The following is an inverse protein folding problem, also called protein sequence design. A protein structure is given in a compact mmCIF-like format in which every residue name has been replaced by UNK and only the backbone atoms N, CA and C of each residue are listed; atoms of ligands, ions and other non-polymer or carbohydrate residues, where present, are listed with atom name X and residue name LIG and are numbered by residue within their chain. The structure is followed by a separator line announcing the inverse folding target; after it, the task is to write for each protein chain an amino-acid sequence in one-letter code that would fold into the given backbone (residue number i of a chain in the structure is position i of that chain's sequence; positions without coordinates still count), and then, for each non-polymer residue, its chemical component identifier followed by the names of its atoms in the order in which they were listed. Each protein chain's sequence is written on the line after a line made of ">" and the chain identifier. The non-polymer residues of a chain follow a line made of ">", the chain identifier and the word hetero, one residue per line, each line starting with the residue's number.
data_IF_941729989258
#
_entry.id   IF_941729989258
#
_cell.length_a   1.000
_cell.length_b   1.000
_cell.length_c   1.000
_cell.angle_alpha   90.00
_cell.angle_beta   90.00
_cell.angle_gamma   90.00
#
_symmetry.space_group_name_H-M   'P 1'
#
loop_
_entity.id
_entity.type
_entity.pdbx_description
1 polymer ?
#
# COMPACT_ATOMS: atom_id res chain seq x y z
N UNK A 1 17.07 39.17 34.18
CA UNK A 1 15.64 39.41 33.36
C UNK A 1 16.24 38.82 32.07
N UNK A 2 15.85 37.39 31.81
CA UNK A 2 16.24 36.35 30.72
C UNK A 2 14.63 36.82 30.16
N UNK A 3 14.61 36.57 29.05
CA UNK A 3 13.28 36.68 28.03
C UNK A 3 13.29 35.42 27.72
N UNK A 4 12.75 34.70 27.75
CA UNK A 4 12.29 32.93 26.87
C UNK A 4 11.92 33.48 25.52
N UNK A 5 12.32 33.16 24.33
CA UNK A 5 11.80 32.83 23.28
C UNK A 5 11.41 31.64 22.83
N UNK A 6 9.87 32.06 22.89
CA UNK A 6 8.88 30.61 22.04
C UNK A 6 9.11 30.56 21.11
N UNK A 7 9.49 29.49 20.52
CA UNK A 7 9.57 29.32 19.21
C UNK A 7 8.79 27.83 18.93
N UNK A 8 7.89 28.47 18.08
CA UNK A 8 6.61 27.44 17.59
C UNK A 8 7.32 25.89 16.76
N UNK A 9 6.72 25.01 17.31
CA UNK A 9 7.08 23.89 17.13
C UNK A 9 6.75 23.81 15.49
N UNK A 10 7.11 23.29 14.64
CA UNK A 10 7.41 23.20 13.18
C UNK A 10 6.61 21.98 13.34
N UNK A 11 4.87 22.25 12.45
CA UNK A 11 4.35 21.04 11.72
C UNK A 11 4.47 20.63 10.97
N UNK A 12 5.50 19.05 11.25
CA UNK A 12 5.81 18.25 10.18
C UNK A 12 4.60 18.03 9.13
N UNK A 13 4.09 18.70 8.32
CA UNK A 13 3.61 18.34 7.36
C UNK A 13 3.59 17.34 6.78
N UNK A 14 2.71 16.02 6.64
CA UNK A 14 2.55 14.72 5.64
C UNK A 14 2.41 15.26 5.02
N UNK A 15 4.06 15.05 3.90
CA UNK A 15 3.89 15.20 2.66
C UNK A 15 3.65 14.07 1.64
N UNK A 16 2.58 13.46 1.86
CA UNK A 16 1.84 12.47 1.07
C UNK A 16 2.82 12.14 -0.50
N UNK A 17 2.63 11.10 -0.97
CA UNK A 17 3.59 11.14 -1.98
C UNK A 17 2.37 11.17 -3.69
N UNK A 18 1.83 12.95 -3.32
CA UNK A 18 1.38 13.14 -4.91
C UNK A 18 2.81 12.90 -5.63
N UNK A 19 2.42 11.89 -6.20
CA UNK A 19 3.26 12.22 -7.73
C UNK A 19 2.20 13.87 -8.30
N UNK A 20 3.48 14.62 -8.18
CA UNK A 20 2.84 16.44 -8.31
C UNK A 20 3.07 16.45 -9.69
N UNK A 21 2.13 15.60 -10.60
CA UNK A 21 1.68 15.85 -12.30
C UNK A 21 0.70 17.42 -12.06
N UNK A 22 1.93 18.51 -12.33
CA UNK A 22 1.21 19.92 -12.28
C UNK A 22 -0.12 20.02 -12.90
N UNK A 23 -1.25 20.41 -11.70
CA UNK A 23 -2.52 20.86 -12.11
C UNK A 23 -2.95 22.20 -11.71
N UNK A 24 -2.78 22.59 -12.46
CA UNK A 24 -3.68 24.20 -12.61
C UNK A 24 -4.76 24.38 -12.16
N UNK A 25 -4.93 24.93 -10.65
CA UNK A 25 -6.34 24.73 -9.77
C UNK A 25 -6.92 25.95 -10.62
N UNK A 26 -7.94 25.48 -11.23
CA UNK A 26 -9.14 26.56 -11.73
C UNK A 26 -10.19 26.16 -10.63
N UNK A 27 -10.30 27.42 -9.47
CA UNK A 27 -11.61 27.58 -9.04
C UNK A 27 -12.64 27.83 -9.69
N UNK A 28 -13.37 26.99 -9.16
CA UNK A 28 -15.18 27.02 -9.89
C UNK A 28 -15.75 27.07 -8.53
N UNK A 29 -16.51 27.96 -7.69
CA UNK A 29 -17.17 27.86 -6.85
C UNK A 29 -18.88 27.42 -7.65
N UNK A 30 -19.21 26.36 -6.42
CA UNK A 30 -20.75 26.37 -7.02
C UNK A 30 -21.25 25.79 -5.54
N UNK A 31 -21.89 26.57 -5.30
CA UNK A 31 -22.88 26.57 -4.05
C UNK A 31 -23.95 25.98 -4.58
N UNK A 32 -24.58 24.60 -4.06
CA UNK A 32 -26.03 24.46 -4.18
C UNK A 32 -26.44 23.55 -2.53
N UNK A 33 -27.42 24.66 -1.59
CA UNK A 33 -28.19 24.15 -0.53
C UNK A 33 -29.91 22.99 -0.90
N UNK A 34 -29.24 22.09 -0.72
CA UNK A 34 -30.78 21.07 -0.46
C UNK A 34 -31.30 20.39 0.85
N UNK A 35 -31.91 20.84 1.69
CA UNK A 35 -32.17 19.56 2.67
C UNK A 35 -33.56 18.99 2.07
N UNK A 36 -33.88 17.89 2.70
CA UNK A 36 -34.78 16.92 2.97
C UNK A 36 -34.37 16.28 4.15
N UNK A 37 -34.90 16.22 5.34
CA UNK A 37 -35.17 14.71 6.02
C UNK A 37 -36.37 14.14 5.49
N UNK A 38 -36.49 12.84 6.08
CA UNK A 38 -37.49 11.96 6.40
C UNK A 38 -36.96 10.64 7.32
N UNK A 39 -37.79 10.78 8.43
CA UNK A 39 -37.67 9.91 9.20
C UNK A 39 -38.70 8.76 8.77
N UNK A 40 -38.36 7.53 9.06
CA UNK A 40 -39.56 6.54 9.44
C UNK A 40 -38.93 4.94 10.50
N UNK A 41 -39.88 4.84 11.50
CA UNK A 41 -39.37 3.95 12.58
C UNK A 41 -40.81 3.00 12.23
N UNK A 42 -40.77 1.83 13.13
CA UNK A 42 -39.99 0.31 13.04
C UNK A 42 -40.87 -0.65 13.00
N UNK A 43 -40.86 -1.94 12.84
CA UNK A 43 -41.55 -3.08 12.49
C UNK A 43 -40.73 -4.11 13.34
N UNK A 44 -41.56 -4.68 14.76
CA UNK A 44 -41.15 -5.70 15.73
C UNK A 44 -41.97 -6.92 14.88
N UNK A 45 -41.40 -7.84 15.03
CA UNK A 45 -42.17 -9.46 15.46
C UNK A 45 -41.25 -10.23 15.81
N UNK A 46 -41.68 -11.07 16.74
CA UNK A 46 -41.28 -11.98 17.43
C UNK A 46 -42.22 -13.14 16.86
N UNK A 47 -41.79 -14.64 16.87
CA UNK A 47 -42.62 -15.72 17.35
C UNK A 47 -41.17 -16.65 17.11
N UNK A 48 -41.09 -17.53 18.20
CA UNK A 48 -41.51 -18.48 19.03
C UNK A 48 -41.18 -19.76 18.74
N UNK A 49 -40.47 -20.88 19.49
CA UNK A 49 -40.79 -22.49 19.42
C UNK A 49 -39.77 -23.16 18.33
N UNK A 50 -39.11 -23.86 19.17
CA UNK A 50 -39.11 -25.21 18.53
C UNK A 50 -38.00 -26.17 18.79
N UNK A 51 -37.97 -26.39 19.80
CA UNK A 51 -36.84 -27.57 21.08
C UNK A 51 -36.93 -28.89 20.05
N UNK A 52 -36.02 -29.40 19.76
CA UNK A 52 -35.77 -30.99 19.24
C UNK A 52 -34.18 -31.33 19.59
N UNK A 53 -34.75 -32.13 20.65
CA UNK A 53 -33.89 -33.07 20.85
C UNK A 53 -32.08 -33.42 20.40
N UNK A 54 -31.55 -34.01 21.53
CA UNK A 54 -30.25 -34.38 21.07
C UNK A 54 -30.06 -35.64 20.29
N UNK A 55 -28.47 -35.50 19.74
CA UNK A 55 -27.69 -36.48 19.16
C UNK A 55 -26.45 -36.43 19.10
N UNK A 56 -25.49 -36.79 20.54
CA UNK A 56 -24.14 -36.67 20.79
C UNK A 56 -23.86 -38.01 20.13
N UNK A 57 -22.49 -37.70 18.86
CA UNK A 57 -21.89 -38.30 17.80
C UNK A 57 -20.35 -37.96 18.07
N UNK A 58 -19.90 -38.06 19.01
CA UNK A 58 -18.45 -37.47 18.96
C UNK A 58 -17.42 -37.69 17.26
N UNK A 59 -17.24 -36.85 17.12
CA UNK A 59 -16.25 -37.17 16.05
C UNK A 59 -14.37 -37.14 16.65
N UNK A 60 -14.52 -38.36 15.94
CA UNK A 60 -12.68 -38.34 16.21
C UNK A 60 -11.96 -37.29 15.69
N UNK A 61 -11.21 -36.98 16.01
CA UNK A 61 -9.76 -35.95 16.02
C UNK A 61 -9.20 -37.05 14.63
N UNK A 62 -9.96 -36.45 13.21
CA UNK A 62 -8.57 -36.80 12.56
C UNK A 62 -7.63 -36.19 12.18
N UNK A 63 -6.38 -36.13 12.34
CA UNK A 63 -5.15 -35.60 12.19
C UNK A 63 -5.25 -34.61 11.35
N UNK A 64 -5.53 -33.79 10.72
CA UNK A 64 -5.26 -32.72 9.69
C UNK A 64 -3.51 -32.82 9.44
N UNK A 65 -3.03 -33.82 8.30
CA UNK A 65 -1.49 -33.78 8.16
C UNK A 65 -1.16 -32.32 7.50
N UNK A 66 -0.94 -31.36 8.67
CA UNK A 66 -0.46 -30.16 7.99
C UNK A 66 1.19 -30.74 6.94
N UNK A 67 0.55 -30.48 5.54
CA UNK A 67 1.47 -30.33 4.75
C UNK A 67 2.64 -29.33 4.93
N UNK A 68 3.83 -29.19 5.71
CA UNK A 68 4.41 -28.27 5.50
C UNK A 68 5.45 -28.51 4.73
N UNK A 69 4.97 -27.70 3.51
CA UNK A 69 6.08 -27.52 2.44
C UNK A 69 6.98 -26.45 2.84
N UNK A 70 7.81 -26.86 2.98
CA UNK A 70 9.44 -26.18 3.54
C UNK A 70 9.39 -25.08 2.33
N UNK A 71 8.54 -23.81 2.02
CA UNK A 71 8.94 -22.75 0.85
C UNK A 71 10.27 -22.20 1.53
N UNK A 72 11.42 -22.60 0.25
CA UNK A 72 12.55 -22.44 0.57
C UNK A 72 13.08 -20.73 0.70
N UNK A 73 14.19 -20.67 1.58
CA UNK A 73 14.46 -19.44 1.95
C UNK A 73 14.20 -17.75 0.83
N UNK A 74 13.11 -17.19 1.46
CA UNK A 74 13.00 -15.72 0.60
C UNK A 74 14.21 -14.84 0.66
N UNK A 75 14.40 -14.49 -1.16
CA UNK A 75 15.28 -14.31 -1.04
C UNK A 75 15.37 -12.51 -2.02
N UNK A 76 16.33 -12.01 -2.23
CA UNK A 76 15.86 -10.19 -3.28
C UNK A 76 15.31 -11.03 -4.72
N UNK A 77 15.94 -11.85 -5.22
CA UNK A 77 15.78 -12.59 -6.22
C UNK A 77 14.60 -13.27 -6.05
N UNK A 78 13.89 -14.22 -5.09
CA UNK A 78 12.77 -14.45 -5.30
C UNK A 78 11.44 -13.72 -5.17
N UNK A 79 11.65 -12.08 -5.02
CA UNK A 79 10.76 -11.25 -4.59
C UNK A 79 10.82 -10.50 -5.89
N UNK A 80 11.86 -9.98 -6.82
CA UNK A 80 11.87 -9.38 -7.93
C UNK A 80 11.10 -10.21 -9.10
N UNK A 81 10.79 -9.46 -9.94
CA UNK A 81 9.96 -9.63 -11.08
C UNK A 81 10.87 -9.08 -12.48
N UNK A 82 11.59 -9.88 -13.27
CA UNK A 82 12.37 -8.95 -14.48
C UNK A 82 11.54 -8.78 -15.56
N UNK A 83 9.64 -9.46 -15.82
CA UNK A 83 8.88 -8.96 -16.47
C UNK A 83 8.12 -7.40 -16.22
N UNK A 84 8.01 -7.43 -15.13
CA UNK A 84 7.84 -5.86 -14.51
C UNK A 84 8.86 -4.67 -14.91
N UNK A 85 10.01 -5.31 -15.17
CA UNK A 85 11.08 -4.56 -14.93
C UNK A 85 11.30 -3.90 -12.98
N UNK A 86 10.83 -5.06 -12.40
CA UNK A 86 10.94 -4.58 -10.86
C UNK A 86 12.32 -5.48 -10.16
N UNK A 87 13.09 -4.83 -9.29
CA UNK A 87 13.86 -5.79 -8.58
C UNK A 87 14.48 -5.47 -7.14
N UNK A 88 14.36 -6.13 -6.64
CA UNK A 88 14.50 -6.24 -5.27
C UNK A 88 16.21 -6.35 -5.05
N UNK A 89 16.72 -5.43 -4.22
CA UNK A 89 18.45 -5.51 -4.33
C UNK A 89 19.08 -6.06 -3.07
N UNK A 90 17.77 -5.74 -1.79
CA UNK A 90 18.27 -6.20 -0.60
C UNK A 90 17.22 -6.47 -0.14
N UNK A 91 17.05 -7.50 0.97
CA UNK A 91 16.23 -7.82 2.41
C UNK A 91 16.91 -8.18 3.35
N UNK A 92 16.63 -7.59 5.22
CA UNK A 92 17.25 -7.49 6.31
C UNK A 92 17.54 -9.34 5.86
N UNK A 93 18.73 -9.57 6.55
CA UNK A 93 18.98 -10.96 7.16
C UNK A 93 17.73 -11.30 8.68
N UNK A 94 17.88 -12.35 9.40
CA UNK A 94 17.44 -12.82 10.52
C UNK A 94 15.88 -12.56 10.38
N UNK A 95 14.93 -12.55 9.34
CA UNK A 95 13.61 -12.41 9.75
C UNK A 95 13.21 -13.54 10.40
N UNK A 96 11.94 -13.25 11.10
CA UNK A 96 10.89 -14.38 11.69
C UNK A 96 9.96 -14.83 10.17
N UNK A 97 8.85 -15.76 11.08
CA UNK A 97 8.00 -16.44 9.70
C UNK A 97 7.25 -15.20 9.46
N UNK A 98 6.57 -14.68 10.39
CA UNK A 98 5.81 -13.20 10.36
C UNK A 98 6.01 -12.19 9.61
N UNK A 99 7.80 -11.72 10.05
CA UNK A 99 8.29 -10.50 9.14
C UNK A 99 8.38 -10.98 7.69
N UNK A 100 9.11 -12.60 7.36
CA UNK A 100 8.92 -12.90 5.77
C UNK A 100 7.62 -13.14 5.02
N UNK A 101 6.82 -13.67 6.16
CA UNK A 101 5.00 -12.64 5.38
C UNK A 101 4.71 -11.29 5.17
N UNK A 102 5.14 -10.19 6.06
CA UNK A 102 4.62 -8.94 5.93
C UNK A 102 5.48 -8.31 4.67
N UNK A 103 7.00 -8.70 4.81
CA UNK A 103 7.98 -8.93 3.77
C UNK A 103 7.10 -9.24 2.30
N UNK A 104 6.45 -10.15 2.22
CA UNK A 104 6.25 -10.53 0.53
C UNK A 104 4.78 -10.18 0.44
N UNK A 105 4.00 -9.47 1.37
CA UNK A 105 2.63 -9.40 1.12
C UNK A 105 3.00 -7.46 0.60
N UNK A 106 4.16 -7.07 1.38
CA UNK A 106 4.67 -5.68 1.06
C UNK A 106 5.24 -5.47 -0.49
N UNK A 107 5.76 -6.64 -0.68
CA UNK A 107 7.07 -6.57 -1.82
C UNK A 107 5.14 -7.02 -3.27
N UNK A 108 4.36 -7.41 -3.30
CA UNK A 108 2.66 -8.07 -3.63
C UNK A 108 2.07 -6.84 -3.80
N UNK A 109 2.09 -5.92 -2.71
CA UNK A 109 1.69 -4.40 -2.79
C UNK A 109 2.35 -3.76 -3.75
N UNK A 110 3.63 -3.53 -3.76
CA UNK A 110 4.47 -2.72 -4.49
C UNK A 110 4.50 -2.90 -5.88
N UNK A 111 4.75 -4.56 -6.15
CA UNK A 111 4.55 -4.82 -7.54
C UNK A 111 2.91 -5.03 -8.19
N UNK A 112 2.20 -4.42 -7.60
CA UNK A 112 0.57 -4.24 -7.67
C UNK A 112 0.42 -2.85 -8.47
N UNK A 113 0.95 -1.65 -7.30
CA UNK A 113 0.99 -0.66 -7.80
C UNK A 113 1.93 -0.36 -9.07
N UNK A 114 3.54 -0.73 -9.02
CA UNK A 114 3.84 -0.51 -10.34
C UNK A 114 3.25 -1.16 -11.47
N UNK A 115 2.58 -2.70 -11.76
CA UNK A 115 1.67 -3.01 -12.97
C UNK A 115 0.96 -1.90 -13.23
N UNK A 116 -0.02 -1.86 -12.10
CA UNK A 116 -1.08 -0.41 -12.22
C UNK A 116 -0.42 0.87 -13.26
N UNK A 117 0.63 1.17 -12.67
CA UNK A 117 1.32 2.32 -13.70
C UNK A 117 2.33 2.37 -14.44
N UNK A 118 2.48 0.64 -14.76
CA UNK A 118 2.89 0.71 -16.48
C UNK A 118 2.34 0.77 -17.12
N UNK A 119 0.57 -0.27 -16.48
CA UNK A 119 -0.60 -0.27 -17.98
C UNK A 119 -0.91 1.32 -17.76
N UNK A 120 -0.43 2.19 -17.26
CA UNK A 120 -1.21 3.40 -17.36
C UNK A 120 -2.97 3.65 -16.22
N UNK A 121 -2.60 3.14 -15.55
CA UNK A 121 -4.20 2.92 -14.60
C UNK A 121 -4.84 2.26 -14.66
N UNK A 122 -4.92 1.25 -15.81
CA UNK A 122 -6.14 0.30 -16.68
C UNK A 122 -6.69 -0.94 -15.90
N UNK A 123 -5.93 -1.23 -15.03
CA UNK A 123 -6.55 -2.75 -14.36
C UNK A 123 -6.15 -2.34 -12.49
N UNK A 124 -7.36 -1.64 -12.25
CA UNK A 124 -6.79 -1.60 -10.44
C UNK A 124 -7.55 -2.62 -9.83
N UNK A 125 -8.06 -3.99 -10.56
CA UNK A 125 -8.77 -5.00 -9.83
C UNK A 125 -7.96 -5.92 -8.91
N UNK A 126 -6.50 -5.63 -8.86
CA UNK A 126 -5.78 -5.94 -7.67
C UNK A 126 -5.73 -5.04 -6.46
N UNK A 127 -5.76 -4.01 -6.48
CA UNK A 127 -5.71 -3.18 -5.77
C UNK A 127 -6.44 -3.60 -4.14
N UNK A 128 -7.53 -3.86 -4.37
CA UNK A 128 -8.24 -4.21 -3.02
C UNK A 128 -7.54 -5.14 -2.44
N UNK A 129 -7.01 -6.05 -3.11
CA UNK A 129 -6.40 -7.44 -2.54
C UNK A 129 -5.02 -6.89 -2.00
N UNK A 130 -4.29 -5.98 -2.20
CA UNK A 130 -3.37 -5.56 -1.53
C UNK A 130 -3.19 -4.68 -0.46
N UNK A 131 -3.87 -3.56 -0.70
CA UNK A 131 -4.39 -2.33 0.09
C UNK A 131 -5.64 -2.40 1.03
N UNK A 132 -6.00 -1.83 1.56
CA UNK A 132 -7.04 -0.88 2.33
C UNK A 132 -6.73 0.29 3.13
N UNK A 133 -8.45 1.26 3.42
CA UNK A 133 -8.61 2.32 4.26
C UNK A 133 -8.06 3.33 3.01
N UNK A 134 -7.66 3.98 3.34
CA UNK A 134 -7.32 5.61 2.46
C UNK A 134 -6.28 5.51 1.45
N UNK A 135 -4.99 4.59 1.94
CA UNK A 135 -4.25 4.05 1.04
C UNK A 135 -4.59 3.25 -0.36
N UNK A 136 -5.36 2.51 -0.38
CA UNK A 136 -6.18 1.81 -1.41
C UNK A 136 -7.45 2.90 -2.10
N UNK A 137 -7.63 3.83 -1.64
CA UNK A 137 -8.44 5.16 -2.82
C UNK A 137 -7.24 6.17 -3.48
N UNK A 138 -6.22 6.10 -2.73
CA UNK A 138 -5.38 7.05 -2.92
C UNK A 138 -4.53 6.44 -4.14
N UNK A 139 -4.60 4.73 -3.77
CA UNK A 139 -4.06 4.50 -5.47
C UNK A 139 -4.95 3.99 -6.34
N UNK A 140 -5.98 4.27 -6.42
CA UNK A 140 -6.95 4.01 -6.79
C UNK A 140 -7.18 5.71 -7.86
N UNK A 141 -7.28 6.23 -7.17
CA UNK A 141 -7.31 7.81 -7.42
C UNK A 141 -5.77 8.07 -8.28
N UNK A 142 -4.79 8.08 -8.21
CA UNK A 142 -3.71 7.99 -8.84
C UNK A 142 -3.88 7.32 -10.32
N UNK A 143 -4.53 5.81 -9.84
CA UNK A 143 -4.36 5.36 -11.30
C UNK A 143 -5.33 5.93 -12.27
N UNK A 144 -6.58 6.50 -11.94
CA UNK A 144 -7.61 7.39 -12.74
C UNK A 144 -7.08 8.41 -13.49
N UNK A 145 -6.16 9.19 -12.28
CA UNK A 145 -5.74 10.69 -13.12
C UNK A 145 -4.42 10.19 -14.04
N UNK A 146 -3.99 9.29 -13.58
CA UNK A 146 -3.15 8.23 -14.99
C UNK A 146 -3.64 8.11 -16.14
N UNK A 147 -4.68 7.00 -15.99
CA UNK A 147 -5.72 6.71 -17.04
C UNK A 147 -6.04 8.05 -17.72
N UNK A 148 -6.68 9.08 -17.20
CA UNK A 148 -7.12 10.58 -17.50
C UNK A 148 -6.35 11.15 -18.55
N UNK A 149 -4.84 11.03 -18.30
CA UNK A 149 -3.62 11.90 -18.49
C UNK A 149 -3.12 10.77 -20.12
N UNK A 150 -3.34 9.84 -19.88
CA UNK A 150 -3.00 9.08 -21.23
C UNK A 150 -1.42 8.55 -20.69
N UNK A 151 -1.29 8.84 -19.56
CA UNK A 151 0.26 8.37 -18.73
C UNK A 151 0.54 6.74 -18.71
N UNK A 152 1.67 6.46 -18.71
CA UNK A 152 2.09 5.31 -17.90
C UNK A 152 3.40 5.31 -17.84
N UNK A 153 4.02 4.72 -16.48
CA UNK A 153 5.50 4.37 -16.23
C UNK A 153 6.17 3.16 -17.08
N UNK A 154 7.65 3.68 -17.67
CA UNK A 154 8.10 2.40 -18.05
C UNK A 154 9.31 2.64 -16.88
N UNK A 155 9.70 1.37 -16.70
CA UNK A 155 10.72 0.50 -15.83
C UNK A 155 12.06 0.44 -16.34
N UNK A 156 13.25 0.33 -15.63
CA UNK A 156 13.15 -0.79 -14.48
C UNK A 156 12.83 0.36 -13.31
N UNK A 157 12.55 -0.33 -12.45
CA UNK A 157 12.57 0.17 -10.88
C UNK A 157 13.49 -0.68 -9.93
N UNK A 158 14.18 -0.19 -8.33
CA UNK A 158 14.84 -1.03 -7.90
C UNK A 158 14.58 -0.88 -6.88
N UNK A 159 14.60 -1.96 -5.58
CA UNK A 159 14.06 -1.36 -4.42
C UNK A 159 14.85 -2.27 -3.56
N UNK A 160 15.57 -1.45 -2.10
CA UNK A 160 16.29 -2.06 -1.19
C UNK A 160 15.05 -2.01 0.33
N UNK A 161 14.93 -3.17 0.77
CA UNK A 161 14.14 -3.29 2.10
C UNK A 161 14.95 -3.00 3.60
N UNK A 162 15.28 -2.21 3.90
CA UNK A 162 16.10 -2.10 5.22
C UNK A 162 15.44 -2.48 6.45
N UNK A 163 14.38 -2.50 6.73
CA UNK A 163 14.21 -2.76 8.12
C UNK A 163 11.97 -3.46 7.79
N UNK A 164 11.88 -4.62 8.34
CA UNK A 164 10.52 -5.14 8.73
C UNK A 164 10.24 -5.21 10.00
N UNK A 165 9.44 -4.42 10.91
CA UNK A 165 8.91 -4.35 12.22
C UNK A 165 7.44 -4.57 13.10
N UNK A 166 7.60 -5.11 13.35
CA UNK A 166 6.16 -5.65 14.25
C UNK A 166 5.71 -4.29 15.37
N UNK A 167 4.67 -4.01 15.44
CA UNK A 167 3.74 -3.32 16.22
C UNK A 167 4.09 -4.21 17.06
N UNK A 168 4.56 -3.94 19.00
CA UNK A 168 4.15 -4.45 19.98
C UNK A 168 2.53 -5.64 20.53
N UNK A 169 1.86 -5.04 19.92
CA UNK A 169 0.66 -5.31 19.99
C UNK A 169 0.21 -6.89 19.04
N UNK A 170 1.42 -7.15 17.98
CA UNK A 170 1.18 -7.47 16.57
C UNK A 170 0.45 -7.22 15.48
N UNK A 171 -0.53 -6.13 15.73
CA UNK A 171 -1.73 -5.55 14.81
C UNK A 171 -1.80 -4.75 13.80
N UNK A 172 0.37 -4.18 13.74
CA UNK A 172 0.26 -3.84 12.35
C UNK A 172 1.66 -4.05 12.06
N UNK A 173 2.82 -4.07 11.12
CA UNK A 173 3.75 -4.11 10.86
C UNK A 173 4.36 -2.54 9.65
N UNK A 174 5.10 -2.36 9.82
CA UNK A 174 6.52 -1.87 8.93
C UNK A 174 7.14 -1.82 8.32
N UNK A 175 7.29 -1.53 6.89
CA UNK A 175 8.44 -1.63 6.39
C UNK A 175 9.18 -0.44 5.59
N UNK A 176 10.66 -0.37 5.95
CA UNK A 176 11.02 0.58 5.59
C UNK A 176 12.20 0.10 4.43
N UNK A 177 12.20 0.95 3.07
CA UNK A 177 12.53 0.56 2.29
C UNK A 177 13.24 2.11 1.51
N UNK A 178 13.93 1.63 0.34
CA UNK A 178 14.65 3.19 -0.45
C UNK A 178 13.81 2.20 -1.58
N UNK A 179 13.27 3.24 -2.67
CA UNK A 179 12.58 2.86 -4.12
C UNK A 179 13.62 3.82 -4.73
N UNK A 180 14.56 3.10 -5.92
CA UNK A 180 15.64 3.88 -6.88
C UNK A 180 14.75 4.29 -8.05
N UNK A 181 14.09 5.56 -8.36
CA UNK A 181 12.93 5.78 -9.81
C UNK A 181 14.22 6.84 -10.57
N UNK A 182 15.82 6.60 -10.51
CA UNK A 182 16.46 7.45 -11.31
C UNK A 182 16.70 6.95 -13.04
N UNK A 183 15.89 5.45 -13.07
CA UNK A 183 15.88 5.00 -14.28
C UNK A 183 14.26 5.14 -14.74
N UNK A 184 13.18 5.30 -13.99
CA UNK A 184 12.10 5.52 -14.19
C UNK A 184 11.68 6.59 -15.19
N UNK A 185 10.95 6.52 -16.06
CA UNK A 185 10.29 7.80 -17.18
C UNK A 185 8.71 6.98 -17.15
N UNK A 186 8.18 8.59 -16.60
CA UNK A 186 6.72 8.40 -17.16
C UNK A 186 6.13 9.23 -18.41
N UNK A 187 5.85 8.84 -19.58
CA UNK A 187 5.63 9.29 -20.80
C UNK A 187 3.85 9.47 -20.86
N UNK A 188 3.92 10.40 -21.55
CA UNK A 188 2.10 10.58 -22.45
C UNK A 188 2.06 9.70 -23.17
N UNK A 189 0.42 9.72 -23.67
CA UNK A 189 -0.02 9.26 -25.03
C UNK A 189 0.76 9.32 -26.38
N UNK A 190 1.22 9.91 -26.60
CA UNK A 190 2.12 10.21 -27.98
C UNK A 190 3.99 9.60 -27.42
N UNK A 191 4.07 9.36 -26.07
CA UNK A 191 5.32 8.57 -25.66
C UNK A 191 6.52 9.28 -25.36
N UNK A 192 5.96 10.91 -25.07
CA UNK A 192 6.70 11.78 -25.05
C UNK A 192 7.29 11.62 -23.53
N UNK A 193 8.15 12.02 -22.86
CA UNK A 193 8.62 11.79 -21.43
C UNK A 193 8.46 13.05 -20.90
N UNK A 194 7.79 12.84 -19.74
CA UNK A 194 6.52 13.79 -18.96
C UNK A 194 7.42 13.62 -17.51
N UNK A 195 8.28 13.40 -17.25
CA UNK A 195 8.89 12.43 -16.30
C UNK A 195 9.45 14.24 -15.12
N UNK A 196 8.95 14.33 -14.48
CA UNK A 196 9.21 15.85 -13.59
C UNK A 196 10.80 14.91 -12.66
N UNK A 197 11.47 16.12 -13.01
CA UNK A 197 12.86 16.26 -12.64
C UNK A 197 12.96 14.85 -10.92
N UNK A 198 11.97 16.15 -10.37
CA UNK A 198 12.19 15.74 -8.69
C UNK A 198 11.94 14.07 -8.81
N UNK A 199 10.65 13.26 -9.50
CA UNK A 199 10.35 12.33 -9.74
C UNK A 199 12.09 11.13 -9.96
N UNK A 200 12.94 11.57 -10.22
CA UNK A 200 14.28 10.71 -10.73
C UNK A 200 15.03 10.75 -9.28
N UNK A 201 15.01 9.89 -8.48
CA UNK A 201 15.61 9.75 -7.62
C UNK A 201 15.53 8.89 -6.44
N UNK A 202 16.15 8.13 -5.35
CA UNK A 202 16.19 7.21 -4.95
C UNK A 202 15.26 7.93 -3.44
N UNK A 203 14.58 7.06 -3.25
CA UNK A 203 13.51 7.83 -2.00
C UNK A 203 12.97 7.03 -1.39
N UNK A 204 13.83 7.49 -0.10
CA UNK A 204 13.59 6.59 1.25
C UNK A 204 11.57 6.48 1.95
N UNK A 205 11.23 5.27 2.01
CA UNK A 205 9.66 5.34 2.11
C UNK A 205 9.55 4.46 3.50
N UNK A 206 8.34 4.33 3.86
CA UNK A 206 8.04 3.29 4.98
C UNK A 206 6.15 3.23 4.67
N UNK A 207 6.35 1.66 4.11
CA UNK A 207 4.94 1.19 4.21
C UNK A 207 4.33 0.78 5.90
N UNK A 208 3.03 1.18 6.21
CA UNK A 208 2.32 0.18 7.26
C UNK A 208 1.34 -1.03 6.53
N UNK A 209 1.18 -1.66 6.79
CA UNK A 209 0.38 -3.02 6.76
C UNK A 209 -0.34 -3.52 7.79
N UNK A 210 -1.23 -3.47 7.82
CA UNK A 210 -2.41 -4.26 8.71
C UNK A 210 -2.88 -5.93 8.30
N UNK A 211 -2.96 -6.79 9.71
CA UNK A 211 -3.78 -8.17 9.05
C UNK A 211 -4.95 -7.58 8.20
N UNK A 212 -5.17 -8.79 6.91
CA UNK A 212 -6.64 -8.83 6.30
C UNK A 212 -6.83 -9.76 6.87
N UNK A 213 -8.60 -9.92 6.29
CA UNK A 213 -9.92 -11.23 6.47
C UNK A 213 -9.46 -12.48 5.81
N UNK A 214 -8.46 -12.40 4.83
CA UNK A 214 -7.58 -13.82 3.70
C UNK A 214 -6.66 -13.84 4.56
N UNK A 215 -5.89 -14.06 5.64
CA UNK A 215 -4.45 -14.07 6.30
C UNK A 215 -3.45 -12.96 5.51
N UNK A 216 -3.67 -12.25 4.84
CA UNK A 216 -2.70 -11.28 3.92
C UNK A 216 -2.19 -10.07 5.02
N UNK A 217 -1.02 -9.25 5.01
CA UNK A 217 -0.65 -8.00 4.87
C UNK A 217 -1.42 -7.34 3.88
N UNK A 218 -2.31 -6.03 4.52
CA UNK A 218 -2.90 -5.11 3.39
C UNK A 218 -2.25 -3.89 3.56
N UNK A 219 -0.89 -3.17 2.75
CA UNK A 219 -0.61 -1.77 2.84
C UNK A 219 -1.87 -1.17 3.29
N UNK A 220 -1.72 0.03 4.54
CA UNK A 220 -2.49 0.81 4.70
C UNK A 220 -2.31 1.71 4.43
N UNK A 221 -1.01 2.64 4.89
CA UNK A 221 -0.43 3.56 4.67
C UNK A 221 1.14 3.56 4.04
N UNK A 222 1.53 4.73 3.52
CA UNK A 222 2.56 4.93 2.47
C UNK A 222 3.32 6.27 3.16
N UNK A 223 4.31 6.42 3.13
CA UNK A 223 5.10 7.97 3.38
C UNK A 223 6.33 7.90 2.73
N UNK A 224 7.33 9.01 2.68
CA UNK A 224 8.46 9.04 2.52
C UNK A 224 9.01 10.14 4.09
N UNK A 225 10.10 8.83 4.07
CA UNK A 225 10.40 9.33 5.65
C UNK A 225 12.14 10.05 5.66
N UNK A 226 12.39 10.46 4.44
CA UNK A 226 13.72 11.05 4.26
C UNK A 226 13.59 12.30 3.09
N UNK A 227 14.68 12.98 2.84
CA UNK A 227 14.91 14.07 1.78
C UNK A 227 15.58 12.90 0.25
N UNK A 228 14.93 13.03 -0.90
CA UNK A 228 15.35 12.71 -1.76
C UNK A 228 16.55 12.32 -2.16
N UNK A 229 17.71 11.04 -2.27
CA UNK A 229 18.51 10.20 -2.41
C UNK A 229 19.73 10.59 -0.95
N UNK A 230 18.74 10.59 -0.20
CA UNK A 230 19.08 10.11 1.34
C UNK A 230 19.31 8.24 1.85
N UNK A 231 18.68 7.81 1.26
CA UNK A 231 19.22 6.26 0.90
C UNK A 231 19.59 5.51 -0.39
N UNK A 232 20.05 4.41 0.01
CA UNK A 232 20.62 3.96 -1.46
C UNK A 232 20.13 2.55 -1.60
N UNK A 233 20.00 1.97 -2.81
CA UNK A 233 19.28 0.53 -3.29
C UNK A 233 21.06 -0.37 -3.40
N UNK A 234 22.15 -0.03 -3.27
CA UNK A 234 23.43 -0.93 -3.69
C UNK A 234 23.72 -0.80 -5.25
#
# INVERSE_FOLDING_TARGET
>A
MARAENRPASRAGNRRRVIALGGLLLVGSLAVAGCSSNSSKPGAHASAGGAGSAGSSTPSPSAVATASGSAGPVTAASLSDSRLGYTVTSIPAGLDVTQVKVLQDFVAYDQVTWRLWVSGGQDTSKVPAVTTGNLQQQVSDDAADMLSKGQKAKTPVRVAVSEVAMSADGQSASVSYCVDMTKVTFVDAQGKDVTEPSAKAQIPARNTLVPGSNGRWLASEEEETGEPNSCSVG
#
